data_IF_813792461834
#
_entry.id   IF_813792461834
#
_cell.length_a   1.000
_cell.length_b   1.000
_cell.length_c   1.000
_cell.angle_alpha   90.00
_cell.angle_beta   90.00
_cell.angle_gamma   90.00
#
_symmetry.space_group_name_H-M   'P 1'
#
loop_
_entity.id
_entity.type
_entity.pdbx_description
1 polymer ?
#
# COMPACT_ATOMS: atom_id res chain seq x y z
N UNK A 1 -24.27 24.63 29.29
CA UNK A 1 -25.02 24.70 28.25
C UNK A 1 -23.73 24.46 27.25
N UNK A 2 -22.75 25.67 28.48
CA UNK A 2 -21.03 26.35 27.35
C UNK A 2 -20.30 24.97 26.82
N UNK A 3 -19.94 23.81 27.93
CA UNK A 3 -19.11 22.56 27.51
C UNK A 3 -19.63 22.40 26.02
N UNK A 4 -20.95 22.18 25.71
CA UNK A 4 -21.28 20.93 24.66
C UNK A 4 -21.04 22.26 23.37
N UNK A 5 -21.28 23.29 23.28
CA UNK A 5 -20.65 23.90 22.20
C UNK A 5 -19.36 24.49 22.36
N UNK A 6 -18.36 24.54 23.60
CA UNK A 6 -16.67 24.64 23.51
C UNK A 6 -16.40 22.92 22.44
N UNK A 7 -17.09 22.02 23.05
CA UNK A 7 -16.51 20.85 22.62
C UNK A 7 -16.58 20.83 20.68
N UNK A 8 -18.13 21.33 20.23
CA UNK A 8 -17.86 21.11 19.50
C UNK A 8 -16.99 22.27 18.35
N UNK A 9 -17.02 23.05 18.87
CA UNK A 9 -16.08 24.11 18.45
C UNK A 9 -14.58 23.43 18.01
N UNK A 10 -14.29 22.73 19.41
CA UNK A 10 -12.96 22.38 18.94
C UNK A 10 -13.14 20.81 18.31
N UNK A 11 -13.95 19.77 18.05
CA UNK A 11 -13.86 19.02 16.73
C UNK A 11 -14.61 20.22 15.63
N UNK A 12 -14.75 20.87 15.09
CA UNK A 12 -14.95 21.67 14.40
C UNK A 12 -13.63 22.45 13.75
N UNK A 13 -12.82 22.71 14.59
CA UNK A 13 -11.25 23.69 14.61
C UNK A 13 -10.65 22.16 13.98
N UNK A 14 -10.23 21.05 14.74
CA UNK A 14 -9.83 19.54 14.61
C UNK A 14 -9.88 19.16 13.08
N UNK A 15 -11.05 19.69 12.50
CA UNK A 15 -11.74 19.12 11.11
C UNK A 15 -11.14 19.84 10.00
N UNK A 16 -10.25 21.16 10.07
CA UNK A 16 -10.15 21.82 9.33
C UNK A 16 -8.63 21.33 8.20
N UNK A 17 -7.67 20.64 9.18
CA UNK A 17 -6.47 20.63 9.15
C UNK A 17 -6.34 18.67 9.10
N UNK A 18 -7.16 18.17 8.94
CA UNK A 18 -6.56 16.31 8.45
C UNK A 18 -5.93 15.93 7.33
N UNK A 19 -4.77 15.89 7.04
CA UNK A 19 -4.43 15.47 6.14
C UNK A 19 -4.34 13.93 5.77
N UNK A 20 -5.24 13.98 4.84
CA UNK A 20 -5.36 12.62 4.57
C UNK A 20 -5.03 11.83 3.46
N UNK A 21 -3.48 11.34 4.18
CA UNK A 21 -3.04 10.86 3.38
C UNK A 21 -3.28 9.53 2.38
N UNK A 22 -3.73 9.39 1.39
CA UNK A 22 -3.91 7.94 0.76
C UNK A 22 -3.40 6.90 0.54
N UNK A 23 -3.19 5.55 0.64
CA UNK A 23 -2.05 4.50 0.68
C UNK A 23 -2.66 3.62 0.11
N UNK A 24 -1.70 2.76 -1.34
CA UNK A 24 -2.33 2.11 -2.40
C UNK A 24 -1.92 0.49 -1.92
N UNK A 25 -2.83 -0.50 -2.26
CA UNK A 25 -2.02 -1.53 -2.02
C UNK A 25 -2.38 -2.55 -3.14
N UNK A 26 -1.39 -3.10 -3.85
CA UNK A 26 -1.31 -3.90 -5.10
C UNK A 26 -0.96 -4.91 -4.99
N UNK A 27 -1.73 -5.62 -5.52
CA UNK A 27 -1.42 -7.27 -5.95
C UNK A 27 -0.92 -7.09 -7.15
N UNK A 28 0.28 -8.43 -7.27
CA UNK A 28 1.08 -8.23 -8.29
C UNK A 28 0.42 -8.79 -9.26
N UNK A 29 0.40 -8.57 -10.80
CA UNK A 29 -0.06 -9.24 -12.23
C UNK A 29 0.18 -10.52 -12.11
N UNK A 30 1.16 -10.92 -11.48
CA UNK A 30 1.94 -12.10 -11.51
C UNK A 30 1.69 -12.87 -9.89
N UNK A 31 0.86 -12.80 -8.72
CA UNK A 31 0.83 -13.12 -7.56
C UNK A 31 0.60 -14.21 -7.35
N UNK A 32 0.06 -14.85 -8.78
CA UNK A 32 -0.23 -16.68 -8.92
C UNK A 32 0.47 -17.35 -9.68
N UNK A 33 1.07 -16.59 -10.82
CA UNK A 33 2.18 -17.54 -11.94
C UNK A 33 3.58 -16.51 -11.75
N UNK A 34 3.88 -15.61 -10.98
CA UNK A 34 5.32 -14.93 -10.80
C UNK A 34 6.07 -15.90 -10.04
N UNK A 35 7.74 -15.88 -9.76
CA UNK A 35 8.56 -16.27 -8.76
C UNK A 35 8.24 -16.41 -7.50
N UNK A 36 8.34 -17.29 -6.85
CA UNK A 36 8.51 -16.84 -5.08
C UNK A 36 9.02 -15.77 -4.85
N UNK A 37 9.07 -15.09 -3.85
CA UNK A 37 9.96 -14.31 -3.66
C UNK A 37 10.21 -14.86 -2.46
N UNK A 38 11.75 -14.71 -2.37
CA UNK A 38 12.43 -15.56 -0.91
C UNK A 38 13.21 -14.85 -0.27
N UNK A 39 13.50 -14.93 1.00
CA UNK A 39 14.55 -13.82 1.66
C UNK A 39 15.83 -13.42 1.36
N UNK A 40 16.00 -14.36 0.81
CA UNK A 40 17.49 -14.41 0.02
C UNK A 40 17.82 -12.95 -1.06
N UNK A 41 16.81 -12.90 -2.06
CA UNK A 41 16.44 -12.13 -2.83
C UNK A 41 16.52 -10.57 -2.41
N UNK A 42 16.99 -9.38 -2.57
CA UNK A 42 17.22 -8.35 -2.47
C UNK A 42 16.15 -7.32 -3.07
N UNK A 43 15.68 -6.40 -2.22
CA UNK A 43 14.78 -5.14 -2.95
C UNK A 43 15.79 -4.19 -3.89
N UNK A 44 15.28 -3.58 -4.86
CA UNK A 44 15.82 -3.18 -6.08
C UNK A 44 16.78 -1.74 -5.15
N UNK A 45 17.89 -0.76 -5.75
CA UNK A 45 18.61 -0.12 -5.07
C UNK A 45 18.52 1.10 -6.40
N UNK A 46 18.14 2.19 -5.65
CA UNK A 46 19.22 3.86 -6.24
C UNK A 46 20.61 3.53 -7.22
N UNK A 47 20.55 3.50 -8.48
CA UNK A 47 21.88 3.37 -9.16
C UNK A 47 23.04 4.62 -8.68
N UNK A 48 22.47 5.58 -8.26
CA UNK A 48 23.39 6.79 -8.21
C UNK A 48 23.35 6.48 -6.35
N UNK A 49 22.81 6.42 -5.50
CA UNK A 49 22.78 6.92 -4.24
C UNK A 49 23.02 5.24 -3.48
N UNK A 50 22.74 4.21 -3.87
CA UNK A 50 22.83 2.99 -3.79
C UNK A 50 21.72 2.38 -2.06
N UNK A 51 20.36 4.10 -2.38
CA UNK A 51 19.29 3.96 -1.42
C UNK A 51 18.48 2.46 -1.77
N UNK A 52 17.95 1.74 -0.59
CA UNK A 52 16.78 0.39 -0.89
C UNK A 52 15.59 1.73 -1.75
N UNK A 53 15.07 1.00 -2.80
CA UNK A 53 13.76 1.66 -3.36
C UNK A 53 12.61 0.46 -2.73
N UNK A 54 12.90 -0.13 -1.21
CA UNK A 54 11.54 -0.81 -1.11
C UNK A 54 12.41 -1.74 0.13
N UNK A 55 11.16 -2.08 1.17
CA UNK A 55 11.67 -3.00 2.17
C UNK A 55 11.05 -4.43 2.02
N UNK A 56 11.05 -5.45 2.11
CA UNK A 56 10.43 -6.86 1.79
C UNK A 56 10.39 -7.44 2.96
N UNK A 57 8.30 -7.47 3.14
CA UNK A 57 8.27 -7.87 4.63
C UNK A 57 7.50 -9.04 4.26
N UNK A 58 7.99 -10.47 5.01
CA UNK A 58 7.58 -11.80 4.53
C UNK A 58 6.40 -12.07 5.89
N UNK A 59 4.86 -12.99 5.69
CA UNK A 59 3.89 -13.00 6.25
C UNK A 59 4.58 -13.91 7.55
N UNK A 60 4.56 -13.61 8.82
CA UNK A 60 4.85 -14.50 9.83
C UNK A 60 3.80 -15.45 10.12
N UNK A 61 4.54 -16.74 10.77
CA UNK A 61 3.63 -17.76 11.10
C UNK A 61 2.41 -17.54 12.12
N UNK A 62 1.65 -16.51 13.10
CA UNK A 62 1.34 -16.15 13.55
C UNK A 62 0.73 -14.90 13.52
N UNK A 63 -0.80 -14.59 12.59
CA UNK A 63 -1.18 -13.35 12.18
C UNK A 63 -1.39 -12.46 13.40
N UNK A 64 -0.69 -11.39 12.79
CA UNK A 64 -0.92 -9.75 13.75
C UNK A 64 -2.24 -10.01 14.36
N UNK A 65 -2.67 -9.21 15.55
CA UNK A 65 -3.95 -9.04 15.97
C UNK A 65 -4.81 -8.19 14.81
N UNK A 66 -6.31 -8.79 14.73
CA UNK A 66 -7.00 -8.07 13.37
C UNK A 66 -7.60 -6.57 13.77
N UNK A 67 -7.09 -5.52 12.98
CA UNK A 67 -7.67 -4.10 13.62
C UNK A 67 -9.14 -4.26 13.71
N UNK A 68 -9.76 -3.95 14.51
CA UNK A 68 -11.32 -3.91 14.61
C UNK A 68 -11.90 -3.06 13.42
N UNK A 69 -12.58 -3.55 13.09
CA UNK A 69 -13.24 -2.87 11.56
C UNK A 69 -14.85 -2.36 12.27
N UNK A 70 -15.36 -1.27 11.49
CA UNK A 70 -16.63 -1.39 11.47
C UNK A 70 -17.45 -2.44 10.95
N UNK A 71 -18.36 -3.08 11.17
CA UNK A 71 -18.82 -3.75 10.26
C UNK A 71 -19.12 -4.05 8.30
N UNK A 72 -19.01 -2.79 8.08
CA UNK A 72 -19.61 -2.50 6.73
C UNK A 72 -18.03 -2.43 6.02
N UNK A 73 -17.22 -1.53 6.55
CA UNK A 73 -15.46 -2.25 6.24
C UNK A 73 -15.32 -3.52 6.07
N UNK A 74 -15.55 -4.08 7.36
CA UNK A 74 -15.12 -5.55 7.47
C UNK A 74 -15.51 -6.29 6.27
N UNK A 75 -16.80 -5.91 5.93
CA UNK A 75 -17.53 -6.78 5.06
C UNK A 75 -16.91 -6.61 3.42
N UNK A 76 -16.04 -5.33 3.41
CA UNK A 76 -15.74 -4.37 2.08
C UNK A 76 -14.31 -5.50 1.78
N UNK A 77 -13.40 -5.59 3.05
CA UNK A 77 -12.50 -6.35 3.18
C UNK A 77 -12.23 -7.68 2.94
N UNK A 78 -13.61 -8.17 3.59
CA UNK A 78 -13.31 -10.02 3.61
C UNK A 78 -13.53 -9.91 1.89
N UNK A 79 -14.82 -9.44 1.03
CA UNK A 79 -15.11 -9.20 -0.04
C UNK A 79 -13.77 -9.63 -0.90
N UNK A 80 -13.01 -8.14 -0.72
CA UNK A 80 -11.90 -8.46 -1.99
C UNK A 80 -10.68 -9.57 -1.10
N UNK A 81 -10.80 -9.79 -0.08
CA UNK A 81 -9.91 -11.02 0.28
C UNK A 81 -9.93 -12.47 -0.28
N UNK A 82 -11.35 -12.21 -0.58
CA UNK A 82 -12.19 -13.26 -1.37
C UNK A 82 -11.64 -13.39 -3.07
N UNK A 83 -11.56 -12.24 -3.34
CA UNK A 83 -11.53 -11.74 -4.85
C UNK A 83 -10.31 -12.01 -5.33
N UNK A 84 -9.25 -11.38 -3.76
CA UNK A 84 -7.99 -12.04 -4.49
C UNK A 84 -7.61 -13.42 -4.62
N UNK A 85 -7.72 -13.87 -3.55
CA UNK A 85 -7.98 -15.43 -3.49
C UNK A 85 -8.12 -16.50 -4.44
N UNK A 86 -9.15 -15.69 -5.27
CA UNK A 86 -9.95 -16.29 -6.45
C UNK A 86 -9.41 -15.79 -7.94
N UNK A 87 -8.05 -14.92 -7.82
CA UNK A 87 -8.29 -14.00 -9.13
C UNK A 87 -7.83 -15.19 -10.50
N UNK A 88 -7.54 -16.13 -10.04
CA UNK A 88 -7.26 -17.36 -11.54
C UNK A 88 -8.70 -18.14 -12.06
N UNK A 89 -9.40 -18.08 -11.06
CA UNK A 89 -10.60 -18.65 -11.28
C UNK A 89 -11.47 -17.21 -11.67
N UNK A 90 -11.12 -16.22 -11.24
CA UNK A 90 -12.26 -15.27 -12.11
C UNK A 90 -11.61 -15.02 -13.76
N UNK A 91 -10.26 -14.76 -13.90
CA UNK A 91 -9.81 -14.67 -14.88
C UNK A 91 -10.12 -15.84 -16.20
N UNK A 92 -10.61 -16.98 -15.51
CA UNK A 92 -10.36 -18.67 -16.19
C UNK A 92 -12.20 -18.35 -16.81
N UNK A 93 -12.81 -17.03 -16.19
CA UNK A 93 -14.43 -16.81 -16.70
C UNK A 93 -14.12 -15.81 -17.23
N UNK A 94 -13.33 -15.07 -17.50
CA UNK A 94 -13.34 -13.46 -18.61
C UNK A 94 -13.86 -12.46 -17.31
N UNK A 95 -13.50 -12.70 -16.04
CA UNK A 95 -13.82 -11.68 -15.13
C UNK A 95 -12.37 -10.94 -14.99
N UNK A 96 -12.02 -9.70 -15.33
CA UNK A 96 -10.82 -9.18 -14.81
C UNK A 96 -11.23 -8.63 -13.23
N UNK A 97 -10.43 -9.10 -12.46
CA UNK A 97 -10.49 -8.77 -10.95
C UNK A 97 -9.89 -7.46 -10.94
N UNK A 98 -10.15 -6.82 -9.60
CA UNK A 98 -9.14 -5.76 -9.27
C UNK A 98 -8.23 -5.68 -8.45
N UNK A 99 -7.42 -5.91 -8.86
CA UNK A 99 -6.01 -5.95 -8.36
C UNK A 99 -5.06 -4.67 -7.50
N UNK A 100 -5.96 -3.80 -7.19
CA UNK A 100 -5.09 -2.62 -6.62
C UNK A 100 -6.65 -2.02 -5.36
N UNK A 101 -6.42 -1.56 -4.65
CA UNK A 101 -7.16 -1.13 -3.16
C UNK A 101 -6.79 0.23 -2.93
N UNK A 102 -7.24 1.49 -2.99
CA UNK A 102 -7.04 2.68 -2.40
C UNK A 102 -7.51 2.67 -0.85
N UNK A 103 -6.62 3.41 0.49
CA UNK A 103 -7.00 3.76 1.02
C UNK A 103 -7.11 4.71 1.87
N UNK A 104 -7.85 5.07 2.31
CA UNK A 104 -8.23 6.67 2.65
C UNK A 104 -8.41 6.38 4.33
N UNK A 105 -8.25 7.92 4.70
CA UNK A 105 -7.88 7.66 6.14
C UNK A 105 -6.79 8.97 6.95
N UNK A 106 -7.02 9.51 8.00
CA UNK A 106 -5.85 10.13 8.70
C UNK A 106 -5.20 9.45 9.29
N UNK A 107 -3.87 10.36 9.77
CA UNK A 107 -2.65 9.03 10.01
C UNK A 107 -3.09 8.28 11.20
N UNK A 108 -2.39 7.14 11.50
CA UNK A 108 -2.76 6.43 12.38
C UNK A 108 -4.24 5.81 12.60
N UNK A 109 -4.90 5.86 11.51
CA UNK A 109 -6.15 4.82 11.33
C UNK A 109 -5.72 3.45 10.86
N UNK A 110 -5.04 3.21 10.47
CA UNK A 110 -4.47 1.41 10.98
C UNK A 110 -4.49 1.37 8.96
N UNK A 111 -4.05 2.04 8.52
CA UNK A 111 -3.92 1.71 6.32
C UNK A 111 -2.66 1.02 6.29
N UNK A 112 -1.68 1.09 6.98
CA UNK A 112 -0.62 -0.03 7.03
C UNK A 112 -0.70 -1.00 7.32
N UNK A 113 -1.30 -1.37 8.72
CA UNK A 113 -1.73 -2.23 9.40
C UNK A 113 -2.79 -3.50 8.71
N UNK A 114 -3.98 -2.40 7.73
CA UNK A 114 -4.54 -3.24 7.11
C UNK A 114 -3.93 -3.91 6.08
N UNK A 115 -2.71 -3.62 5.22
CA UNK A 115 -1.90 -3.81 3.88
C UNK A 115 -1.52 -5.16 4.54
N UNK A 116 -1.10 -5.04 5.91
CA UNK A 116 0.01 -6.15 6.78
C UNK A 116 -1.11 -7.28 6.79
N UNK A 117 -2.08 -7.26 7.03
CA UNK A 117 -3.23 -8.21 7.31
C UNK A 117 -3.87 -8.99 6.18
N UNK A 118 -3.96 -8.14 4.84
CA UNK A 118 -4.15 -8.63 3.72
C UNK A 118 -3.13 -10.05 3.38
N UNK A 119 -1.30 -9.11 2.92
CA UNK A 119 -0.61 -9.83 3.05
C UNK A 119 -0.31 -11.30 3.63
N UNK A 120 -0.90 -11.26 4.78
CA UNK A 120 -0.62 -12.32 5.68
C UNK A 120 -2.02 -13.23 5.63
N UNK A 121 -3.27 -12.57 5.55
CA UNK A 121 -4.12 -13.30 4.74
C UNK A 121 -4.15 -14.08 3.61
N UNK A 122 -3.31 -13.63 2.83
CA UNK A 122 -2.86 -14.20 1.53
C UNK A 122 -1.72 -14.82 1.43
N UNK A 123 -0.95 -15.13 2.39
CA UNK A 123 0.22 -15.61 2.71
C UNK A 123 1.52 -14.53 1.84
N UNK A 124 1.00 -14.20 1.15
CA UNK A 124 2.36 -13.25 0.38
C UNK A 124 2.86 -12.14 0.85
N UNK A 125 4.11 -11.80 0.56
CA UNK A 125 5.69 -11.06 0.98
C UNK A 125 4.62 -9.45 0.44
N UNK A 126 5.05 -9.10 1.17
CA UNK A 126 4.70 -7.27 1.13
C UNK A 126 6.08 -6.41 0.53
N UNK A 127 5.98 -5.67 -0.45
CA UNK A 127 6.91 -5.02 -0.82
C UNK A 127 6.47 -3.57 -0.35
N UNK A 128 7.06 -3.06 0.82
CA UNK A 128 6.62 -1.80 1.01
C UNK A 128 7.53 -0.29 0.97
N UNK A 129 7.02 0.33 -0.53
CA UNK A 129 8.18 1.23 -1.37
C UNK A 129 8.61 2.19 -0.40
N UNK A 130 10.11 2.75 -0.26
CA UNK A 130 10.29 3.60 0.08
C UNK A 130 10.26 4.68 -0.11
N UNK A 131 10.43 5.99 0.24
CA UNK A 131 9.89 7.15 -0.34
C UNK A 131 11.28 7.69 -0.47
N UNK A 132 12.07 7.78 0.46
CA UNK A 132 13.46 8.36 0.53
C UNK A 132 13.91 7.73 -0.76
N UNK A 133 14.16 6.68 -0.90
CA UNK A 133 15.17 5.69 -1.84
C UNK A 133 14.28 6.23 -3.07
N UNK A 134 12.88 6.21 -3.46
CA UNK A 134 12.17 6.98 -4.32
C UNK A 134 12.39 7.98 -4.89
N UNK A 135 12.23 8.48 -4.29
CA UNK A 135 12.11 10.15 -4.78
C UNK A 135 13.97 10.73 -5.13
N UNK A 136 13.96 11.51 -5.87
CA UNK A 136 15.36 12.00 -6.17
C UNK A 136 15.33 13.45 -6.44
N UNK A 137 16.40 14.64 -6.69
CA UNK A 137 16.02 15.99 -6.86
C UNK A 137 16.05 16.04 -8.47
N UNK A 138 16.22 14.71 -8.95
CA UNK A 138 15.93 14.69 -10.71
C UNK A 138 14.89 13.73 -11.04
N UNK A 139 13.93 14.68 -11.50
CA UNK A 139 12.81 14.14 -11.80
C UNK A 139 13.18 12.61 -12.89
N UNK A 140 14.04 12.53 -13.79
CA UNK A 140 14.03 11.36 -14.79
C UNK A 140 14.70 10.27 -13.82
N UNK A 141 15.38 10.38 -12.42
CA UNK A 141 15.74 9.24 -11.91
C UNK A 141 14.53 8.62 -11.04
N UNK A 142 14.34 9.69 -10.54
CA UNK A 142 12.00 9.23 -9.88
C UNK A 142 11.65 8.30 -10.54
N UNK A 143 11.10 8.64 -11.83
CA UNK A 143 10.17 7.74 -12.91
C UNK A 143 11.15 6.62 -12.96
N UNK A 144 12.64 6.37 -13.14
CA UNK A 144 13.28 5.41 -13.49
C UNK A 144 13.48 4.67 -11.94
N UNK A 145 13.53 4.63 -11.08
CA UNK A 145 13.11 4.16 -9.65
C UNK A 145 11.48 3.46 -9.31
N UNK A 146 10.75 4.57 -9.72
CA UNK A 146 9.43 4.06 -10.21
C UNK A 146 9.01 2.81 -10.91
N UNK A 147 9.70 3.08 -12.00
CA UNK A 147 9.46 1.67 -13.05
C UNK A 147 10.26 0.10 -12.81
N UNK A 148 11.15 0.90 -11.95
CA UNK A 148 11.88 -0.64 -11.56
C UNK A 148 11.77 -1.31 -10.32
N UNK A 149 10.98 -0.19 -9.07
CA UNK A 149 10.14 -0.85 -7.84
C UNK A 149 8.89 -1.66 -8.94
N UNK A 150 8.12 -1.29 -9.83
CA UNK A 150 7.02 -2.16 -10.52
C UNK A 150 7.17 -2.81 -11.19
N UNK A 151 8.45 -3.14 -11.95
CA UNK A 151 9.16 -4.64 -12.62
C UNK A 151 9.71 -5.62 -11.51
N UNK A 152 10.25 -4.98 -10.74
CA UNK A 152 10.87 -5.75 -9.73
C UNK A 152 8.91 -6.48 -9.16
N UNK A 153 8.16 -5.82 -8.79
CA UNK A 153 7.16 -6.05 -7.63
C UNK A 153 6.59 -7.14 -9.14
N UNK A 154 6.16 -6.72 -10.13
CA UNK A 154 5.75 -7.71 -11.22
C UNK A 154 6.32 -9.23 -11.46
N UNK A 155 7.44 -9.09 -10.94
CA UNK A 155 8.18 -10.03 -11.31
C UNK A 155 7.47 -11.61 -9.69
N UNK A 156 7.37 -10.90 -8.77
CA UNK A 156 7.50 -11.83 -8.05
C UNK A 156 5.65 -11.72 -7.36
N UNK A 157 5.58 -13.06 -6.36
CA UNK A 157 4.03 -13.12 -6.20
C UNK A 157 3.97 -12.44 -4.83
N UNK A 158 3.97 -11.18 -4.55
CA UNK A 158 3.81 -10.65 -4.15
C UNK A 158 2.83 -9.01 -3.79
N UNK A 159 2.69 -8.33 -2.44
CA UNK A 159 1.90 -7.18 -2.79
C UNK A 159 2.80 -6.29 -2.79
N UNK A 160 2.43 -5.08 -3.52
CA UNK A 160 3.37 -3.90 -3.09
C UNK A 160 2.20 -3.03 -2.70
N UNK A 161 3.12 -2.39 -1.62
CA UNK A 161 2.16 -1.37 -0.86
C UNK A 161 3.00 0.29 -1.27
N UNK A 162 2.49 0.71 -1.49
CA UNK A 162 3.02 2.30 -1.67
C UNK A 162 1.84 3.45 -0.66
N UNK A 163 2.45 3.64 0.57
CA UNK A 163 2.29 4.29 1.85
C UNK A 163 2.19 5.64 1.32
N UNK A 164 1.51 6.67 1.96
CA UNK A 164 1.67 7.79 1.96
C UNK A 164 2.32 8.80 0.31
N UNK A 165 1.44 7.70 -0.69
CA UNK A 165 1.81 8.04 -2.03
C UNK A 165 1.88 9.49 -2.67
N UNK A 166 0.76 10.46 -1.82
CA UNK A 166 0.77 12.02 -2.26
C UNK A 166 2.01 12.79 -2.19
N UNK A 167 2.77 12.64 -1.45
CA UNK A 167 4.34 12.99 -1.45
C UNK A 167 4.87 13.14 -2.91
N UNK A 168 4.61 11.70 -3.56
CA UNK A 168 4.93 11.66 -5.15
C UNK A 168 4.28 12.56 -5.93
N UNK A 169 2.78 12.42 -5.46
CA UNK A 169 2.44 13.74 -6.30
C UNK A 169 2.14 15.15 -6.13
N UNK A 170 2.55 15.19 -5.27
CA UNK A 170 2.67 16.86 -4.79
C UNK A 170 3.95 17.45 -5.37
N UNK A 171 5.23 16.73 -5.68
CA UNK A 171 6.56 17.26 -6.38
C UNK A 171 6.11 17.03 -7.99
N UNK A 172 4.92 17.05 -8.42
CA UNK A 172 4.44 17.18 -9.79
C UNK A 172 4.11 18.64 -9.72
N UNK A 173 3.63 19.47 -8.53
CA UNK A 173 2.76 20.33 -8.57
C UNK A 173 3.62 21.47 -8.25
N UNK A 174 4.49 21.03 -7.91
CA UNK A 174 5.12 22.27 -7.18
C UNK A 174 5.95 23.21 -8.87
N UNK A 175 5.75 24.59 -9.65
CA UNK A 175 6.57 24.87 -10.49
C UNK A 175 7.26 25.78 -9.55
N UNK A 176 8.86 25.28 -9.96
CA UNK A 176 9.78 26.41 -9.75
C UNK A 176 9.76 27.34 -11.03
#
# INVERSE_FOLDING_TARGET
VDQVAGLKKLLQAKKKNIEILPSRVILSSNALSGEQLIPTVKAPVDRETSAPLAEIIFPKAKPITLPIFESGLASSINNILDEWKHVDKLKMKGIEPALSLMLFGAPGTGKTLLAHHIGETLGLPIIVARLDGLLSSFLGTTARNIANLFAFANRYKCILLLDEFDAIAKLRDDPN
#
